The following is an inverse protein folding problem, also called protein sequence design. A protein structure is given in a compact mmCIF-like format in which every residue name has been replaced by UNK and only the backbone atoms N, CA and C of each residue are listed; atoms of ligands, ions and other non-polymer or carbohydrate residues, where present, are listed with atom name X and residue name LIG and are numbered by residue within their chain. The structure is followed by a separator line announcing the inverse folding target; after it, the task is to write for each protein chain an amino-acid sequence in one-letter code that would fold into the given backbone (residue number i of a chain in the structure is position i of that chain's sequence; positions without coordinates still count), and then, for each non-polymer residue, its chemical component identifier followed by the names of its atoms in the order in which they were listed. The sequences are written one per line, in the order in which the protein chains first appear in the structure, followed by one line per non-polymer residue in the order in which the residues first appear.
data_IF_311011398346
#
_entry.id   IF_311011398346
#
_cell.length_a   1.000
_cell.length_b   1.000
_cell.length_c   1.000
_cell.angle_alpha   90.00
_cell.angle_beta   90.00
_cell.angle_gamma   90.00
#
_symmetry.space_group_name_H-M   'P 1'
#
loop_
_entity.id
_entity.type
_entity.pdbx_description
1 polymer ?
#
# COMPACT_ATOMS: atom_id res chain seq x y z
N UNK A 1 -22.94 -20.12 7.86
CA UNK A 1 -24.26 -19.03 7.65
C UNK A 1 -23.98 -18.15 6.35
N UNK A 2 -24.78 -18.53 5.21
CA UNK A 2 -24.53 -17.51 3.82
C UNK A 2 -26.12 -17.65 3.65
N UNK A 3 -26.97 -16.48 3.92
CA UNK A 3 -28.06 -16.27 3.61
C UNK A 3 -28.77 -15.63 2.32
N UNK A 4 -29.64 -15.57 1.89
CA UNK A 4 -30.08 -15.56 0.71
C UNK A 4 -29.18 -14.09 -0.35
N UNK A 5 -27.93 -13.62 0.42
CA UNK A 5 -27.05 -12.32 0.26
C UNK A 5 -28.32 -11.28 -0.59
N UNK A 6 -27.50 -10.41 0.25
CA UNK A 6 -28.06 -8.78 -0.07
C UNK A 6 -27.57 -8.41 -1.98
N UNK A 7 -28.42 -7.71 -2.44
CA UNK A 7 -28.23 -7.50 -3.80
C UNK A 7 -27.27 -5.87 -3.61
N UNK A 8 -26.37 -5.51 -4.69
CA UNK A 8 -25.90 -4.05 -4.28
C UNK A 8 -26.66 -3.75 -5.99
N UNK A 9 -26.99 -2.56 -5.99
CA UNK A 9 -27.51 -1.82 -7.55
C UNK A 9 -27.06 -0.32 -7.71
N UNK A 10 -25.71 -0.23 -8.41
CA UNK A 10 -25.31 0.78 -9.02
C UNK A 10 -25.48 1.27 -10.03
N UNK A 11 -25.79 2.97 -10.49
CA UNK A 11 -26.95 3.43 -11.41
C UNK A 11 -25.63 4.89 -12.16
N UNK A 12 -25.31 4.75 -13.10
CA UNK A 12 -24.53 6.12 -13.43
C UNK A 12 -25.64 7.15 -12.98
N UNK A 13 -25.11 8.75 -12.55
CA UNK A 13 -25.63 10.12 -12.81
C UNK A 13 -26.34 9.91 -13.52
N UNK A 14 -27.68 10.77 -14.04
CA UNK A 14 -28.12 11.70 -15.06
C UNK A 14 -27.22 12.99 -16.13
N UNK A 15 -26.24 13.04 -15.30
CA UNK A 15 -25.06 14.39 -15.81
C UNK A 15 -24.01 13.54 -15.45
N UNK A 16 -22.76 13.86 -15.89
CA UNK A 16 -21.71 13.79 -16.30
C UNK A 16 -20.67 14.49 -15.52
N UNK A 17 -20.03 14.69 -14.59
CA UNK A 17 -18.83 15.44 -14.63
C UNK A 17 -17.93 15.39 -15.31
N UNK A 18 -17.15 16.59 -16.25
CA UNK A 18 -16.61 16.38 -17.27
C UNK A 18 -14.90 16.03 -17.22
N UNK A 19 -14.91 16.52 -15.64
CA UNK A 19 -13.51 16.23 -15.09
C UNK A 19 -13.24 14.73 -14.30
N UNK A 20 -14.16 13.59 -14.45
CA UNK A 20 -13.94 12.48 -13.86
C UNK A 20 -14.65 11.80 -14.89
N UNK A 21 -14.41 11.40 -15.79
CA UNK A 21 -15.18 11.05 -17.42
C UNK A 21 -15.54 9.27 -17.50
N UNK A 22 -15.13 8.49 -16.03
CA UNK A 22 -14.95 7.33 -16.16
C UNK A 22 -15.39 7.10 -14.64
N UNK A 23 -16.03 6.09 -14.51
CA UNK A 23 -16.24 4.89 -13.11
C UNK A 23 -15.59 4.29 -13.07
N UNK A 24 -14.65 3.83 -12.02
CA UNK A 24 -13.90 2.50 -11.54
C UNK A 24 -14.64 1.81 -10.29
N UNK A 25 -14.95 0.83 -10.54
CA UNK A 25 -15.37 -0.10 -8.77
C UNK A 25 -14.54 -1.38 -8.56
N UNK A 26 -14.66 -1.49 -7.31
CA UNK A 26 -14.06 -2.26 -6.57
C UNK A 26 -14.96 -3.12 -5.75
N UNK A 27 -15.72 -4.11 -5.81
CA UNK A 27 -15.80 -4.83 -5.11
C UNK A 27 -15.43 -5.83 -4.19
N UNK A 28 -14.79 -5.53 -3.20
CA UNK A 28 -14.18 -6.47 -2.14
C UNK A 28 -14.43 -7.71 -1.20
N UNK A 29 -14.60 -8.40 -1.08
CA UNK A 29 -15.10 -9.62 0.08
C UNK A 29 -14.09 -10.47 0.12
N UNK A 30 -14.38 -11.04 1.72
CA UNK A 30 -13.95 -12.03 2.40
C UNK A 30 -14.88 -13.07 3.39
N UNK A 31 -14.19 -14.00 4.20
CA UNK A 31 -14.87 -14.26 5.42
C UNK A 31 -14.21 -13.83 6.08
N UNK A 32 -14.99 -13.73 7.31
CA UNK A 32 -14.30 -13.03 8.25
C UNK A 32 -13.38 -13.75 9.29
N UNK A 33 -12.30 -13.13 9.47
CA UNK A 33 -11.30 -13.87 10.33
C UNK A 33 -11.46 -14.26 11.51
N UNK A 34 -12.04 -13.09 12.04
CA UNK A 34 -12.79 -13.69 13.19
C UNK A 34 -11.90 -13.64 14.79
N UNK A 35 -10.72 -12.56 14.51
CA UNK A 35 -9.63 -12.42 15.46
C UNK A 35 -9.70 -10.63 15.82
N UNK A 36 -9.53 -10.80 17.36
CA UNK A 36 -9.36 -9.37 17.81
C UNK A 36 -8.28 -8.75 16.93
N UNK A 37 -8.80 -7.02 16.68
CA UNK A 37 -7.43 -6.30 16.30
C UNK A 37 -7.34 -4.96 16.62
N UNK A 38 -5.99 -4.92 16.85
CA UNK A 38 -4.87 -3.88 17.75
C UNK A 38 -4.22 -3.35 16.03
N UNK A 39 -4.59 -2.38 16.17
CA UNK A 39 -3.93 -0.94 15.05
C UNK A 39 -3.16 0.07 15.60
N UNK A 40 -2.13 0.48 15.12
CA UNK A 40 -1.24 1.49 15.22
C UNK A 40 -0.60 1.71 14.09
N UNK A 41 -0.18 3.10 13.04
CA UNK A 41 0.47 3.48 12.37
C UNK A 41 0.08 2.39 11.16
N UNK A 42 1.75 2.12 11.00
CA UNK A 42 1.40 0.63 9.89
C UNK A 42 1.71 -0.74 9.72
N UNK A 43 1.02 -0.94 11.98
CA UNK A 43 1.09 -2.38 11.82
C UNK A 43 -0.20 -2.21 12.75
N UNK A 44 -0.64 -3.90 12.17
CA UNK A 44 -1.83 -4.42 12.53
C UNK A 44 -1.53 -6.00 13.02
N UNK A 45 -1.99 -5.92 14.27
CA UNK A 45 -1.71 -7.34 15.26
C UNK A 45 -3.53 -7.75 15.60
N UNK A 46 -3.10 -8.77 16.91
CA UNK A 46 -4.12 -8.80 17.46
C UNK A 46 -4.31 -8.55 18.64
N UNK A 47 -3.19 -8.43 19.50
CA UNK A 47 -3.29 -7.29 21.28
C UNK A 47 -2.33 -6.26 20.87
N UNK A 48 -2.82 -5.08 21.92
CA UNK A 48 -1.81 -4.30 21.86
C UNK A 48 -0.23 -4.30 22.13
N UNK A 49 -0.04 -5.16 22.89
CA UNK A 49 1.29 -5.45 23.11
C UNK A 49 2.19 -6.20 22.21
N UNK A 50 1.56 -6.92 20.79
CA UNK A 50 2.06 -7.52 20.02
C UNK A 50 2.44 -5.84 18.82
N UNK A 51 1.25 -5.11 18.46
CA UNK A 51 1.60 -4.09 18.20
C UNK A 51 2.90 -2.96 18.93
N UNK A 52 2.95 -3.01 19.91
CA UNK A 52 4.19 -1.69 20.65
C UNK A 52 5.83 -2.84 20.38
N UNK A 53 5.47 -4.44 20.39
CA UNK A 53 6.68 -5.00 19.88
C UNK A 53 7.09 -4.91 18.51
N UNK A 54 6.02 -4.68 17.53
CA UNK A 54 6.01 -4.51 15.86
C UNK A 54 7.21 -3.46 16.01
N UNK A 55 6.70 -2.50 16.70
CA UNK A 55 7.58 -1.28 16.74
C UNK A 55 8.65 -1.24 17.26
N UNK A 56 9.07 -1.55 18.17
CA UNK A 56 10.15 -2.18 18.57
C UNK A 56 10.99 -2.62 17.73
N UNK A 57 10.69 -3.42 16.94
CA UNK A 57 11.41 -4.19 15.88
C UNK A 57 11.88 -3.74 14.82
N UNK A 58 10.93 -2.81 14.46
CA UNK A 58 11.04 -1.92 13.47
C UNK A 58 12.22 -0.72 13.74
N UNK A 59 12.40 -0.32 14.91
CA UNK A 59 12.89 0.20 15.49
C UNK A 59 14.70 0.34 15.58
N UNK A 60 14.55 -1.49 16.24
CA UNK A 60 15.53 -2.40 15.58
C UNK A 60 16.36 -2.21 14.28
N UNK A 61 15.69 -2.09 13.51
CA UNK A 61 15.48 -2.77 12.35
C UNK A 61 15.62 -4.16 11.79
N UNK A 62 15.33 -4.83 12.39
CA UNK A 62 15.05 -6.37 12.43
C UNK A 62 14.22 -7.03 11.33
N UNK A 63 12.97 -6.01 11.15
CA UNK A 63 12.19 -6.49 10.08
C UNK A 63 12.60 -6.63 8.58
N UNK A 64 13.98 -6.88 8.24
CA UNK A 64 14.74 -7.19 7.07
C UNK A 64 15.18 -5.86 6.40
N UNK A 65 15.55 -4.94 5.50
CA UNK A 65 16.16 -4.19 4.46
C UNK A 65 15.77 -4.14 3.04
N UNK A 66 14.98 -3.57 2.68
CA UNK A 66 15.20 -3.54 0.86
C UNK A 66 16.25 -2.62 0.43
N UNK A 67 16.94 -3.37 -0.40
CA UNK A 67 17.89 -3.15 -1.06
C UNK A 67 17.68 -2.04 -2.08
N UNK A 68 18.28 -0.88 -2.13
CA UNK A 68 18.20 0.16 -3.41
C UNK A 68 19.03 -0.42 -4.56
N UNK A 69 17.63 -0.66 -5.36
CA UNK A 69 18.73 -0.96 -6.91
C UNK A 69 19.00 0.04 -7.82
N UNK A 70 20.29 0.59 -7.59
CA UNK A 70 21.09 1.72 -8.52
C UNK A 70 21.16 0.96 -9.43
N UNK A 71 19.86 1.25 -10.29
CA UNK A 71 20.17 0.51 -11.96
C UNK A 71 21.51 1.61 -12.55
N UNK A 72 23.00 1.09 -12.74
CA UNK A 72 23.72 1.84 -13.45
C UNK A 72 23.15 2.31 -14.51
N UNK A 73 22.68 1.63 -15.17
CA UNK A 73 21.95 1.94 -17.23
C UNK A 73 21.59 2.95 -17.02
N UNK A 74 21.18 3.92 -15.99
CA UNK A 74 20.09 4.83 -16.15
C UNK A 74 20.92 6.35 -15.69
N UNK A 75 22.38 6.10 -15.49
CA UNK A 75 22.95 7.40 -15.18
C UNK A 75 23.95 7.93 -16.48
N UNK A 76 23.36 7.32 -17.31
CA UNK A 76 24.66 7.21 -18.90
C UNK A 76 23.59 7.93 -19.64
N UNK A 77 22.08 8.62 -19.27
CA UNK A 77 20.97 8.48 -20.58
C UNK A 77 21.28 10.14 -21.27
N UNK A 78 21.83 11.06 -20.56
CA UNK A 78 22.37 12.42 -21.24
C UNK A 78 23.28 12.34 -22.08
N UNK A 79 24.67 11.91 -21.16
CA UNK A 79 25.93 12.26 -21.97
C UNK A 79 26.71 12.80 -21.19
N UNK A 80 25.87 13.34 -19.24
CA UNK A 80 26.61 14.03 -18.51
C UNK A 80 28.30 13.49 -17.84
N UNK A 81 28.98 13.94 -17.68
CA UNK A 81 29.87 13.64 -17.58
C UNK A 81 29.79 13.31 -15.70
N UNK A 82 30.25 11.95 -15.61
CA UNK A 82 30.00 11.56 -13.82
C UNK A 82 31.32 11.48 -13.28
N UNK A 83 31.89 11.81 -14.14
CA UNK A 83 33.73 11.84 -13.31
C UNK A 83 33.99 13.49 -12.91
N UNK A 84 34.34 13.84 -11.95
CA UNK A 84 35.02 15.14 -11.45
C UNK A 84 36.03 15.59 -11.70
N UNK A 85 36.73 16.02 -12.88
CA UNK A 85 37.56 17.23 -13.16
C UNK A 85 38.28 17.80 -12.25
N UNK A 86 39.15 17.33 -11.23
CA UNK A 86 40.11 18.18 -10.37
C UNK A 86 41.67 18.77 -11.34
N UNK A 87 41.08 19.75 -11.04
CA UNK A 87 42.23 20.93 -12.08
C UNK A 87 43.27 20.44 -10.77
#
# INVERSE_FOLDING_TARGET
MFGEGDTLVIRAANQQETRSPELELFILGGQPIKEPVAWMGPFVMNTKAEVLQAFEDFQKGVLGTVPAIHKKEVLNVHGAPTEIVEE
#
